data_IF_086007590630
#
_entry.id   IF_086007590630
#
_cell.length_a   1.000
_cell.length_b   1.000
_cell.length_c   1.000
_cell.angle_alpha   90.00
_cell.angle_beta   90.00
_cell.angle_gamma   90.00
#
_symmetry.space_group_name_H-M   'P 1'
#
loop_
_entity.id
_entity.type
_entity.pdbx_description
1 polymer ?
#
# COMPACT_ATOMS: atom_id res chain seq x y z
N UNK A 1 -71.42 -32.47 6.88
CA UNK A 1 -70.20 -31.72 6.76
C UNK A 1 -70.47 -31.15 8.17
N UNK A 2 -68.62 -30.79 8.57
CA UNK A 2 -68.27 -29.99 9.28
C UNK A 2 -68.11 -31.22 10.58
N UNK A 3 -66.96 -31.28 11.11
CA UNK A 3 -65.65 -30.88 11.22
C UNK A 3 -64.98 -31.14 12.78
N UNK A 4 -63.24 -31.27 11.89
CA UNK A 4 -62.12 -31.36 13.07
C UNK A 4 -62.02 -32.07 13.73
N UNK A 5 -60.96 -32.62 14.00
CA UNK A 5 -59.87 -34.05 14.35
C UNK A 5 -59.22 -33.27 15.63
N UNK A 6 -59.32 -33.24 16.49
CA UNK A 6 -58.08 -33.16 17.45
C UNK A 6 -57.15 -33.90 17.45
N UNK A 7 -55.78 -33.74 17.18
CA UNK A 7 -54.94 -34.70 17.68
C UNK A 7 -54.10 -34.01 18.78
N UNK A 8 -53.65 -34.77 19.73
CA UNK A 8 -52.48 -34.35 20.48
C UNK A 8 -51.86 -35.47 21.02
N UNK A 9 -50.24 -34.86 21.46
CA UNK A 9 -49.42 -35.44 21.76
C UNK A 9 -48.58 -36.36 21.19
N UNK A 10 -47.27 -36.57 21.01
CA UNK A 10 -46.09 -36.06 21.78
C UNK A 10 -45.26 -37.41 22.45
N UNK A 11 -44.45 -37.37 21.97
CA UNK A 11 -43.46 -38.60 22.46
C UNK A 11 -42.35 -39.32 21.47
N UNK A 12 -41.40 -38.35 21.43
CA UNK A 12 -39.96 -38.43 22.13
C UNK A 12 -39.30 -40.05 21.75
N UNK A 13 -38.44 -39.98 21.06
CA UNK A 13 -36.97 -40.59 21.40
C UNK A 13 -36.01 -40.95 20.18
N UNK A 14 -35.03 -39.99 20.12
CA UNK A 14 -34.06 -40.06 18.85
C UNK A 14 -32.44 -39.85 19.92
N UNK A 15 -31.75 -41.15 19.61
CA UNK A 15 -30.78 -41.61 20.58
C UNK A 15 -29.43 -40.84 20.39
N UNK A 16 -29.07 -40.18 21.41
CA UNK A 16 -27.81 -39.15 21.33
C UNK A 16 -26.61 -39.66 21.05
N UNK A 17 -25.86 -39.00 19.61
CA UNK A 17 -24.67 -39.47 19.50
C UNK A 17 -23.94 -38.67 20.23
N UNK A 18 -22.88 -39.43 21.02
CA UNK A 18 -21.25 -38.41 21.84
C UNK A 18 -20.59 -38.30 20.99
N UNK A 19 -20.52 -37.43 20.32
CA UNK A 19 -18.89 -36.61 19.96
C UNK A 19 -18.14 -35.92 20.98
N UNK A 20 -17.08 -36.50 21.24
CA UNK A 20 -16.24 -35.86 22.88
C UNK A 20 -15.70 -34.96 21.96
N UNK A 21 -15.36 -33.65 22.07
CA UNK A 21 -15.03 -32.45 21.85
C UNK A 21 -13.69 -32.34 22.50
N UNK A 22 -12.67 -32.13 21.67
CA UNK A 22 -11.19 -31.64 22.84
C UNK A 22 -11.64 -30.80 23.46
N UNK A 23 -11.06 -30.63 24.40
CA UNK A 23 -11.17 -29.88 25.18
C UNK A 23 -10.36 -27.92 24.49
N UNK A 24 -11.26 -26.96 24.51
CA UNK A 24 -10.48 -25.85 24.16
C UNK A 24 -10.00 -25.28 25.43
N UNK A 25 -8.65 -24.75 24.65
CA UNK A 25 -7.55 -24.25 25.75
C UNK A 25 -7.90 -23.02 26.08
N UNK A 26 -8.43 -22.08 27.84
CA UNK A 26 -9.05 -21.36 28.08
C UNK A 26 -8.49 -20.09 27.25
N UNK A 27 -9.21 -18.98 26.12
CA UNK A 27 -8.58 -17.93 25.89
C UNK A 27 -8.65 -16.61 27.17
N UNK A 28 -7.15 -16.53 27.52
CA UNK A 28 -7.14 -16.00 28.29
C UNK A 28 -7.21 -13.91 27.71
N UNK A 29 -8.58 -13.54 28.56
CA UNK A 29 -8.77 -11.87 28.02
C UNK A 29 -7.77 -11.43 28.05
N UNK A 30 -7.24 -10.88 27.42
CA UNK A 30 -6.27 -9.44 27.73
C UNK A 30 -6.34 -8.66 27.95
N UNK A 31 -6.59 -8.12 29.34
CA UNK A 31 -7.04 -6.79 29.77
C UNK A 31 -5.70 -5.81 29.63
N UNK A 32 -6.66 -4.69 28.92
CA UNK A 32 -5.87 -3.55 28.95
C UNK A 32 -4.45 -3.16 29.24
N UNK A 33 -3.38 -3.44 28.02
CA UNK A 33 -2.43 -2.43 27.63
C UNK A 33 -2.27 -0.90 26.83
N UNK A 34 -1.41 -0.62 27.69
CA UNK A 34 -1.63 1.39 27.00
C UNK A 34 -1.04 0.75 25.48
N UNK A 35 -1.66 1.22 24.45
CA UNK A 35 -1.55 1.79 23.05
C UNK A 35 0.04 2.28 22.65
N UNK A 36 1.09 1.99 23.22
CA UNK A 36 2.32 2.14 22.56
C UNK A 36 2.31 2.07 20.97
N UNK A 37 1.79 3.00 20.66
CA UNK A 37 1.81 2.85 18.68
C UNK A 37 2.95 2.64 18.19
N UNK A 38 3.37 0.91 18.31
CA UNK A 38 4.84 0.68 17.99
C UNK A 38 5.11 0.92 16.33
N UNK A 39 6.58 1.55 15.92
CA UNK A 39 6.30 2.54 14.62
C UNK A 39 5.61 1.76 13.48
N UNK A 40 5.38 2.25 12.56
CA UNK A 40 4.83 1.24 11.75
C UNK A 40 6.06 -0.37 11.35
N UNK A 41 6.02 -1.59 11.31
CA UNK A 41 6.77 -2.50 11.11
C UNK A 41 7.24 -2.34 9.77
N UNK A 42 8.91 -2.22 9.90
CA UNK A 42 9.44 -1.68 8.72
C UNK A 42 9.94 -3.32 8.56
N UNK A 43 9.06 -3.85 7.27
CA UNK A 43 9.64 -5.15 6.97
C UNK A 43 10.86 -4.75 6.10
N UNK A 44 12.22 -5.08 6.62
CA UNK A 44 13.68 -4.74 6.03
C UNK A 44 13.52 -6.48 4.82
N UNK A 45 12.56 -5.92 3.97
CA UNK A 45 12.81 -7.50 2.86
C UNK A 45 14.83 -7.66 2.21
N UNK A 46 14.81 -8.43 2.11
CA UNK A 46 15.90 -8.82 1.21
C UNK A 46 15.93 -8.47 -0.05
N UNK A 47 17.40 -7.74 -0.41
CA UNK A 47 16.99 -7.05 -2.00
C UNK A 47 16.98 -8.06 -3.35
N UNK A 48 15.88 -8.27 -3.20
CA UNK A 48 15.07 -9.03 -4.03
C UNK A 48 14.22 -7.83 -5.09
N UNK A 49 14.16 -8.50 -6.71
CA UNK A 49 13.40 -7.46 -7.19
C UNK A 49 11.67 -7.65 -7.54
N UNK A 50 11.58 -7.66 -6.09
CA UNK A 50 10.28 -8.15 -5.89
C UNK A 50 9.22 -6.95 -6.36
N UNK A 51 8.58 -6.88 -7.79
CA UNK A 51 7.66 -6.29 -8.29
C UNK A 51 6.30 -6.40 -7.64
N UNK A 52 5.74 -5.02 -7.95
CA UNK A 52 3.95 -4.79 -6.99
C UNK A 52 3.22 -4.90 -8.17
N UNK A 53 2.31 -5.80 -8.41
CA UNK A 53 1.49 -5.27 -9.00
C UNK A 53 0.86 -4.30 -8.96
N UNK A 54 0.25 -3.24 -9.73
CA UNK A 54 -0.24 -1.77 -9.75
C UNK A 54 -1.33 -2.08 -10.40
N UNK A 55 -2.42 -1.97 -9.76
CA UNK A 55 -3.85 -1.80 -10.80
C UNK A 55 -4.57 -0.32 -11.07
N UNK A 56 -4.85 -0.13 -12.35
CA UNK A 56 -4.95 1.25 -12.80
C UNK A 56 -6.64 1.41 -12.64
N UNK A 57 -7.05 2.38 -12.83
CA UNK A 57 -8.29 2.97 -12.91
C UNK A 57 -9.43 1.88 -13.67
N UNK A 58 -8.73 1.92 -15.19
CA UNK A 58 -9.45 0.96 -16.29
C UNK A 58 -9.27 -0.20 -15.94
N UNK A 59 -8.52 -0.79 -14.80
CA UNK A 59 -8.47 -2.20 -14.28
C UNK A 59 -6.68 -2.94 -15.25
N UNK A 60 -6.65 -2.32 -15.82
CA UNK A 60 -5.56 -2.90 -16.44
C UNK A 60 -4.46 -2.84 -15.31
N UNK A 61 -3.04 -4.01 -15.19
CA UNK A 61 -2.41 -3.93 -13.95
C UNK A 61 -0.92 -3.66 -14.85
N UNK A 62 0.04 -2.65 -14.39
CA UNK A 62 1.35 -2.86 -14.22
C UNK A 62 2.14 -3.07 -13.27
N UNK A 63 3.41 -4.19 -13.57
CA UNK A 63 4.69 -4.29 -12.15
C UNK A 63 5.27 -3.30 -12.10
N UNK A 64 5.25 -2.39 -10.98
CA UNK A 64 6.17 -2.14 -10.67
C UNK A 64 7.31 -2.28 -9.62
N UNK A 65 8.24 -0.48 -9.30
CA UNK A 65 9.45 -0.93 -8.23
C UNK A 65 8.84 0.34 -7.05
N UNK A 66 8.35 0.20 -5.79
CA UNK A 66 8.55 1.30 -4.98
C UNK A 66 9.95 1.46 -4.68
N UNK A 67 9.86 2.51 -4.42
CA UNK A 67 11.36 3.18 -3.64
C UNK A 67 11.09 4.39 -2.69
N UNK A 68 12.20 4.96 -1.31
CA UNK A 68 11.80 6.01 -1.16
C UNK A 68 11.96 6.19 0.52
N UNK A 69 11.97 7.33 1.08
CA UNK A 69 12.14 7.28 2.47
C UNK A 69 10.54 8.12 2.85
N UNK A 70 10.63 8.69 4.13
CA UNK A 70 9.73 9.24 4.64
C UNK A 70 9.18 10.53 4.02
N UNK A 71 9.99 11.31 3.25
CA UNK A 71 9.71 12.55 2.30
C UNK A 71 9.52 12.14 1.17
N UNK A 72 10.58 11.95 0.14
CA UNK A 72 10.03 11.34 -0.95
C UNK A 72 10.33 9.91 -1.39
N UNK A 73 8.79 9.91 -2.28
CA UNK A 73 8.57 8.11 -2.62
C UNK A 73 8.83 8.44 -4.08
N UNK A 74 9.19 7.31 -4.91
CA UNK A 74 9.47 6.61 -6.31
C UNK A 74 8.07 5.68 -6.45
N UNK A 75 7.73 5.65 -7.76
CA UNK A 75 7.33 4.51 -8.28
C UNK A 75 8.09 4.86 -9.52
N UNK A 76 8.36 3.25 -9.72
CA UNK A 76 8.91 2.90 -11.34
C UNK A 76 8.64 1.53 -12.02
N UNK A 77 8.23 1.81 -13.30
CA UNK A 77 8.22 0.54 -14.31
C UNK A 77 9.60 -0.61 -13.51
N UNK A 78 9.21 -1.56 -13.82
CA UNK A 78 10.34 -2.73 -13.83
C UNK A 78 11.62 -2.53 -14.53
N UNK A 79 11.27 -1.20 -15.76
CA UNK A 79 12.60 -1.24 -17.02
C UNK A 79 13.08 -0.11 -16.49
N UNK A 80 12.56 0.92 -15.01
CA UNK A 80 13.19 1.97 -14.79
C UNK A 80 12.97 3.21 -15.25
N UNK A 81 11.53 3.47 -15.74
CA UNK A 81 10.78 4.51 -15.76
C UNK A 81 9.68 5.08 -14.39
N UNK A 82 10.21 6.14 -14.25
CA UNK A 82 9.08 6.62 -12.80
C UNK A 82 8.18 7.25 -13.58
N UNK A 83 7.12 6.73 -12.46
CA UNK A 83 5.78 7.03 -13.16
C UNK A 83 5.21 7.92 -12.08
N UNK A 84 4.11 8.61 -12.14
CA UNK A 84 3.35 9.76 -11.47
C UNK A 84 1.69 9.60 -11.95
N UNK A 85 0.72 9.57 -10.65
CA UNK A 85 -0.85 9.81 -10.92
C UNK A 85 -1.05 11.03 -10.90
N UNK A 86 -1.50 11.41 -12.22
CA UNK A 86 -2.52 12.02 -13.02
C UNK A 86 -3.40 12.49 -12.17
N UNK A 87 -4.27 14.10 -11.80
CA UNK A 87 -5.80 14.04 -11.59
C UNK A 87 -6.91 13.00 -12.31
N UNK A 88 -6.56 12.35 -12.95
CA UNK A 88 -7.51 11.47 -13.81
C UNK A 88 -7.24 9.80 -13.07
N UNK A 89 -6.37 9.78 -12.01
CA UNK A 89 -6.41 8.63 -11.52
C UNK A 89 -5.40 7.56 -12.33
N UNK A 90 -5.05 8.22 -13.50
CA UNK A 90 -4.34 7.00 -13.92
C UNK A 90 -2.66 7.55 -14.15
N UNK A 91 -1.83 6.36 -13.76
CA UNK A 91 -0.40 6.43 -13.75
C UNK A 91 -0.23 6.77 -14.80
N UNK A 92 1.14 8.05 -15.26
CA UNK A 92 1.90 8.30 -16.45
C UNK A 92 3.15 8.33 -16.12
N UNK A 93 4.11 8.00 -17.10
CA UNK A 93 5.25 8.46 -17.09
C UNK A 93 5.92 9.90 -16.82
N UNK A 94 6.74 9.65 -16.16
CA UNK A 94 7.50 11.57 -15.17
C UNK A 94 8.00 11.73 -16.53
N UNK A 95 7.95 13.48 -16.18
CA UNK A 95 8.92 14.29 -16.68
C UNK A 95 8.95 15.80 -15.84
N UNK A 96 10.45 15.61 -15.87
CA UNK A 96 11.34 16.46 -14.81
C UNK A 96 10.81 18.18 -15.17
N UNK A 97 10.28 18.99 -14.65
CA UNK A 97 10.56 20.25 -14.61
C UNK A 97 11.43 20.96 -14.47
N UNK A 98 11.92 22.25 -15.17
CA UNK A 98 13.12 22.90 -14.80
C UNK A 98 13.22 23.12 -13.40
N UNK A 99 12.24 23.54 -12.37
CA UNK A 99 12.40 23.63 -10.81
C UNK A 99 12.35 21.92 -10.30
N UNK A 100 13.21 21.38 -10.94
CA UNK A 100 13.48 19.57 -10.27
C UNK A 100 12.30 19.01 -10.05
N UNK A 101 11.02 19.81 -10.23
CA UNK A 101 9.84 18.74 -9.82
C UNK A 101 9.39 17.45 -10.54
N UNK A 102 8.68 15.91 -10.37
CA UNK A 102 7.72 15.43 -11.50
C UNK A 102 6.60 15.39 -12.07
N UNK A 103 6.31 15.68 -13.35
CA UNK A 103 5.08 15.69 -13.52
C UNK A 103 4.60 14.71 -14.87
N UNK A 104 3.32 14.44 -14.57
CA UNK A 104 2.78 13.32 -15.67
C UNK A 104 2.93 13.93 -17.17
N UNK A 105 3.22 13.10 -17.86
CA UNK A 105 3.87 13.56 -19.26
C UNK A 105 2.39 12.94 -19.92
N UNK A 106 2.22 12.85 -21.29
CA UNK A 106 1.33 12.47 -22.29
C UNK A 106 0.71 10.90 -22.83
N UNK A 107 1.94 10.28 -21.93
CA UNK A 107 1.96 8.68 -22.24
C UNK A 107 1.71 8.28 -20.84
N UNK A 108 0.46 7.39 -21.29
CA UNK A 108 -0.37 6.50 -19.92
C UNK A 108 1.03 5.47 -19.69
N UNK A 109 1.03 4.95 -18.31
CA UNK A 109 1.78 3.80 -17.99
C UNK A 109 1.01 2.66 -18.21
N UNK A 110 1.91 1.86 -18.74
CA UNK A 110 1.35 0.59 -19.50
C UNK A 110 2.71 -0.73 -18.91
N UNK A 111 2.69 -2.01 -18.56
CA UNK A 111 3.72 -2.67 -17.90
C UNK A 111 4.60 -3.12 -19.83
N UNK A 112 6.00 -3.40 -19.62
CA UNK A 112 6.64 -3.48 -20.50
C UNK A 112 6.00 -4.09 -21.86
N UNK A 113 5.94 -5.74 -21.18
CA UNK A 113 5.09 -6.31 -21.78
C UNK A 113 3.94 -5.79 -23.21
N UNK A 114 2.83 -5.08 -22.42
CA UNK A 114 1.94 -4.43 -23.04
C UNK A 114 2.18 -3.62 -23.95
N UNK A 115 3.20 -2.92 -24.41
CA UNK A 115 3.59 -1.85 -24.58
C UNK A 115 3.85 -1.70 -26.43
N UNK A 116 2.96 -0.95 -27.12
CA UNK A 116 3.07 -0.75 -28.47
C UNK A 116 4.54 -0.32 -29.07
N UNK A 117 4.63 -0.51 -30.17
CA UNK A 117 6.11 -0.20 -30.87
C UNK A 117 5.98 1.82 -30.85
N UNK A 118 5.01 2.18 -31.12
CA UNK A 118 4.64 3.91 -31.35
C UNK A 118 4.56 4.43 -29.67
N UNK A 119 5.24 3.15 -28.36
CA UNK A 119 4.76 3.79 -26.92
C UNK A 119 6.34 3.62 -27.01
N UNK A 120 6.72 2.40 -26.92
CA UNK A 120 8.39 2.31 -27.04
C UNK A 120 9.05 3.92 -27.54
N UNK A 121 8.83 4.08 -28.57
CA UNK A 121 9.42 5.05 -29.31
C UNK A 121 9.19 6.42 -28.87
N UNK A 122 8.07 6.58 -28.11
CA UNK A 122 8.27 7.58 -27.40
C UNK A 122 8.96 7.95 -25.78
N UNK A 123 8.85 6.36 -25.24
CA UNK A 123 9.72 6.09 -24.53
C UNK A 123 11.35 6.39 -24.65
N UNK A 124 11.33 6.03 -25.58
CA UNK A 124 12.74 6.38 -26.05
C UNK A 124 13.61 7.43 -25.27
N UNK A 125 12.54 8.88 -25.54
CA UNK A 125 13.53 9.84 -25.17
C UNK A 125 13.14 10.43 -24.04
N UNK A 126 12.20 9.50 -23.04
CA UNK A 126 12.22 9.99 -21.52
C UNK A 126 13.22 9.33 -20.50
N UNK A 127 14.16 10.06 -19.67
CA UNK A 127 14.78 9.58 -19.19
C UNK A 127 14.65 8.79 -17.98
N UNK A 128 15.27 7.38 -17.74
CA UNK A 128 15.11 6.64 -16.82
C UNK A 128 15.42 7.58 -15.25
N UNK A 129 14.83 6.29 -14.42
CA UNK A 129 15.32 6.56 -12.62
C UNK A 129 15.13 8.61 -12.47
N UNK A 130 14.10 8.97 -13.00
CA UNK A 130 13.77 10.70 -12.36
C UNK A 130 13.95 10.51 -11.04
N UNK A 131 14.27 11.46 -10.85
CA UNK A 131 14.46 12.02 -9.47
C UNK A 131 14.14 13.55 -9.13
N UNK A 132 13.23 13.84 -8.10
CA UNK A 132 13.89 15.49 -7.57
C UNK A 132 15.12 15.93 -7.61
N UNK A 133 14.69 17.00 -7.97
CA UNK A 133 16.09 17.94 -8.11
C UNK A 133 15.87 19.62 -8.25
N UNK A 134 16.94 20.29 -8.38
CA UNK A 134 16.79 21.56 -8.01
C UNK A 134 16.02 22.32 -6.72
N UNK A 135 15.45 23.13 -6.34
CA UNK A 135 14.54 23.70 -5.75
C UNK A 135 13.40 22.38 -4.98
N UNK A 136 12.91 21.46 -6.00
CA UNK A 136 12.18 20.58 -5.08
C UNK A 136 12.96 20.21 -4.26
N UNK A 137 13.97 19.71 -4.48
CA UNK A 137 14.95 18.54 -3.84
C UNK A 137 15.25 19.23 -2.20
N UNK A 138 16.08 20.54 -3.01
CA UNK A 138 15.72 21.70 -1.53
C UNK A 138 15.03 21.66 -0.88
N UNK A 139 13.45 21.99 -0.81
CA UNK A 139 12.34 22.36 -0.25
C UNK A 139 12.56 20.46 0.43
N UNK A 140 12.54 19.81 -0.33
CA UNK A 140 12.30 18.14 0.66
C UNK A 140 13.29 18.22 1.93
N UNK A 141 14.94 18.35 1.53
CA UNK A 141 15.57 18.51 2.43
C UNK A 141 15.71 19.25 3.36
N UNK A 142 15.00 20.59 3.08
CA UNK A 142 14.35 21.81 4.76
C UNK A 142 13.45 20.67 5.63
N UNK A 143 12.74 20.38 4.96
CA UNK A 143 11.45 19.48 5.59
C UNK A 143 12.07 18.47 6.33
N UNK A 144 12.89 17.49 5.77
CA UNK A 144 13.33 16.72 6.32
C UNK A 144 14.12 16.92 7.61
N UNK A 145 15.03 17.93 7.69
CA UNK A 145 15.68 18.34 8.75
C UNK A 145 15.46 19.38 9.73
N UNK A 146 13.83 19.64 9.65
CA UNK A 146 12.57 20.35 10.32
C UNK A 146 12.18 19.41 11.01
N UNK A 147 11.73 18.14 10.41
CA UNK A 147 11.17 17.16 11.32
C UNK A 147 12.13 16.43 12.10
N UNK A 148 13.19 16.06 11.93
CA UNK A 148 14.17 15.15 12.80
C UNK A 148 14.75 16.30 13.91
N UNK A 149 14.80 18.08 13.63
CA UNK A 149 15.29 18.88 14.68
C UNK A 149 13.71 18.65 15.52
N UNK A 150 12.72 18.67 15.35
CA UNK A 150 11.35 18.78 16.04
C UNK A 150 11.15 17.54 16.80
N UNK A 151 11.80 16.26 16.11
CA UNK A 151 11.56 14.93 16.82
C UNK A 151 12.24 14.99 18.02
N UNK A 152 13.83 14.89 17.27
CA UNK A 152 14.85 15.22 18.84
C UNK A 152 14.21 16.02 20.12
N UNK A 153 13.95 17.36 19.74
CA UNK A 153 13.59 18.11 21.10
C UNK A 153 12.12 17.45 21.79
N UNK A 154 11.55 16.69 21.12
CA UNK A 154 10.19 16.49 21.66
C UNK A 154 10.86 15.01 22.63
N UNK A 155 11.87 14.22 22.28
CA UNK A 155 12.58 12.80 23.04
C UNK A 155 13.23 14.05 24.55
N UNK A 156 14.12 15.02 23.72
CA UNK A 156 14.94 15.61 25.17
C UNK A 156 14.24 16.12 25.86
N UNK A 157 12.38 16.40 25.69
CA UNK A 157 11.65 17.28 26.78
C UNK A 157 10.93 15.89 27.63
N UNK A 158 11.30 14.87 26.85
CA UNK A 158 9.87 13.91 26.93
C UNK A 158 11.07 12.63 28.27
N UNK A 159 12.58 12.77 28.21
CA UNK A 159 13.78 12.71 28.96
C UNK A 159 13.83 13.42 30.70
N UNK A 160 13.17 14.62 30.31
CA UNK A 160 13.05 15.53 31.85
C UNK A 160 12.28 15.62 32.75
N UNK A 161 11.14 14.80 32.26
CA UNK A 161 10.14 14.65 32.85
C UNK A 161 10.14 13.26 33.83
#
# INVERSE_FOLDING_TARGET
MRGLIITVFLMIFGLQVNAQRLPEKPIQKKENMPKQQLPPRIISTEAGSDTIPLRQVDGTVLHILGSGSLFESYTETIDGYTIVIAKDGFYYYAVQTKDGNLLPSDVRAKDPADRTKKEQKKLASLQKHLRYTGETLEDISKKKKDFYHDYNLQIERSNEK
#
